data_IF_803260802570
#
_entry.id   IF_803260802570
#
_cell.length_a   1.000
_cell.length_b   1.000
_cell.length_c   1.000
_cell.angle_alpha   90.00
_cell.angle_beta   90.00
_cell.angle_gamma   90.00
#
_symmetry.space_group_name_H-M   'P 1'
#
loop_
_entity.id
_entity.type
_entity.pdbx_description
1 polymer ?
#
# COMPACT_ATOMS: atom_id res chain seq x y z
N UNK A 1 33.34 18.60 -5.27
CA UNK A 1 32.66 19.26 -4.09
C UNK A 1 31.19 18.17 -4.19
N UNK A 2 31.17 17.24 -3.59
CA UNK A 2 29.97 15.93 -3.31
C UNK A 2 29.20 16.93 -1.83
N UNK A 3 28.25 17.60 -2.98
CA UNK A 3 27.51 17.84 -1.64
C UNK A 3 26.73 16.63 -1.02
N UNK A 4 27.12 16.64 0.31
CA UNK A 4 26.40 16.13 1.80
C UNK A 4 24.76 16.07 1.57
N UNK A 5 24.07 15.49 0.86
CA UNK A 5 22.59 15.34 1.36
C UNK A 5 22.36 15.16 2.48
N UNK A 6 21.79 16.72 3.22
CA UNK A 6 21.41 16.81 4.75
C UNK A 6 20.72 15.30 4.69
N UNK A 7 20.80 14.10 5.11
CA UNK A 7 20.08 13.21 5.22
C UNK A 7 19.38 13.54 6.47
N UNK A 8 17.95 13.90 6.91
CA UNK A 8 17.03 14.19 7.78
C UNK A 8 16.94 13.03 9.01
N UNK A 9 16.80 13.13 9.95
CA UNK A 9 16.80 12.26 11.09
C UNK A 9 16.14 10.80 11.14
N UNK A 10 15.79 10.38 9.80
CA UNK A 10 15.03 9.64 8.89
C UNK A 10 15.60 8.18 8.82
N UNK A 11 17.26 8.76 8.62
CA UNK A 11 18.02 7.74 8.31
C UNK A 11 18.18 6.35 9.41
N UNK A 12 18.52 5.38 8.91
CA UNK A 12 17.92 4.08 9.60
C UNK A 12 16.67 3.72 9.75
N UNK A 13 15.62 4.38 9.68
CA UNK A 13 14.11 4.19 10.09
C UNK A 13 13.08 3.33 9.17
N UNK A 14 13.73 3.29 7.83
CA UNK A 14 12.80 2.79 7.06
C UNK A 14 14.04 1.65 6.19
N UNK A 15 14.97 1.32 6.81
CA UNK A 15 15.96 0.74 5.82
C UNK A 15 15.16 -0.83 5.41
N UNK A 16 14.32 -1.38 5.80
CA UNK A 16 13.64 -2.74 5.60
C UNK A 16 12.61 -2.80 5.31
N UNK A 17 11.45 -1.57 4.66
CA UNK A 17 10.33 -1.72 4.55
C UNK A 17 9.94 -3.36 3.47
N UNK A 18 10.80 -3.10 2.05
CA UNK A 18 10.34 -4.15 1.68
C UNK A 18 10.68 -6.18 2.43
N UNK A 19 11.01 -5.35 3.14
CA UNK A 19 11.38 -6.89 4.26
C UNK A 19 10.28 -6.89 5.22
N UNK A 20 8.99 -5.80 5.44
CA UNK A 20 8.21 -6.16 6.58
C UNK A 20 7.07 -6.90 6.18
N UNK A 21 7.18 -8.06 7.00
CA UNK A 21 5.83 -9.02 6.73
C UNK A 21 4.84 -8.33 7.36
N UNK A 22 3.44 -8.33 6.71
CA UNK A 22 2.28 -7.30 7.51
C UNK A 22 1.33 -8.92 7.69
N UNK A 23 0.96 -9.08 8.71
CA UNK A 23 -0.03 -9.75 8.79
C UNK A 23 -1.50 -9.49 9.21
N UNK A 24 -2.69 -10.61 9.28
CA UNK A 24 -2.34 -11.62 8.00
C UNK A 24 -2.06 -11.17 6.73
N UNK A 25 -1.42 -12.37 5.95
CA UNK A 25 -1.24 -12.27 4.79
C UNK A 25 -2.52 -12.08 3.74
N UNK A 26 -1.94 -11.70 2.50
CA UNK A 26 -2.80 -11.77 1.80
C UNK A 26 -3.78 -13.08 0.93
N UNK A 27 -4.61 -13.69 0.54
CA UNK A 27 -5.43 -14.58 0.03
C UNK A 27 -6.15 -13.83 -1.05
N UNK A 28 -6.03 -15.18 -2.00
CA UNK A 28 -7.19 -15.25 -3.19
C UNK A 28 -8.25 -16.10 -3.41
N UNK A 29 -8.92 -16.09 -4.47
CA UNK A 29 -10.11 -16.81 -4.90
C UNK A 29 -9.71 -16.83 -6.46
N UNK A 30 -10.14 -17.77 -6.78
CA UNK A 30 -10.16 -18.07 -8.40
C UNK A 30 -11.03 -17.44 -9.51
N UNK A 31 -10.63 -16.56 -10.21
CA UNK A 31 -10.97 -16.16 -11.44
C UNK A 31 -12.08 -16.87 -12.16
N UNK A 32 -13.37 -17.20 -12.03
CA UNK A 32 -13.89 -17.71 -13.20
C UNK A 32 -14.41 -17.47 -14.39
N UNK A 33 -13.88 -15.86 -14.37
CA UNK A 33 -14.16 -15.16 -15.76
C UNK A 33 -12.63 -14.71 -16.93
N UNK A 34 -11.60 -15.75 -15.90
CA UNK A 34 -10.27 -15.40 -16.80
C UNK A 34 -10.45 -15.20 -18.43
N UNK A 35 -11.24 -15.31 -18.99
CA UNK A 35 -11.31 -15.61 -20.31
C UNK A 35 -11.61 -14.01 -20.34
N UNK A 36 -11.56 -12.85 -19.80
CA UNK A 36 -12.37 -11.64 -20.12
C UNK A 36 -11.58 -10.40 -19.79
N UNK A 37 -11.23 -9.79 -20.25
CA UNK A 37 -10.59 -8.61 -19.85
C UNK A 37 -11.78 -7.66 -18.89
N UNK A 38 -11.55 -7.44 -17.62
CA UNK A 38 -11.88 -6.27 -16.79
C UNK A 38 -11.42 -5.70 -15.32
N UNK A 39 -11.94 -4.61 -15.29
CA UNK A 39 -11.14 -3.80 -14.21
C UNK A 39 -11.88 -4.34 -12.77
N UNK A 40 -11.24 -4.41 -11.77
CA UNK A 40 -11.90 -4.30 -10.14
C UNK A 40 -11.20 -2.71 -9.60
N UNK A 41 -11.72 -2.17 -9.10
CA UNK A 41 -11.42 -1.37 -8.05
C UNK A 41 -11.99 -1.90 -6.53
N UNK A 42 -11.18 -1.66 -5.82
CA UNK A 42 -11.29 -1.30 -4.41
C UNK A 42 -11.00 -0.53 -3.99
N UNK A 43 -11.95 0.42 -2.83
CA UNK A 43 -11.64 1.28 -1.81
C UNK A 43 -12.16 1.33 -0.85
N UNK A 44 -11.23 1.78 0.20
CA UNK A 44 -11.48 1.90 1.62
C UNK A 44 -10.74 3.67 2.13
N UNK A 45 -11.78 4.05 3.02
CA UNK A 45 -11.32 4.94 3.68
C UNK A 45 -10.90 4.81 5.24
N UNK A 46 -10.82 3.73 5.35
CA UNK A 46 -10.13 2.69 7.24
C UNK A 46 -8.84 2.60 6.94
N UNK A 47 -7.91 3.62 6.20
CA UNK A 47 -6.46 2.59 6.50
C UNK A 47 -5.56 3.72 6.83
N UNK A 48 -4.71 3.19 7.85
CA UNK A 48 -4.14 4.02 8.97
C UNK A 48 -2.93 3.25 9.15
N UNK A 49 -1.51 4.47 9.71
CA UNK A 49 -0.46 3.52 9.63
C UNK A 49 0.01 4.80 10.86
N UNK A 50 1.24 4.77 11.18
CA UNK A 50 1.96 5.41 12.36
C UNK A 50 2.73 6.03 11.54
N UNK A 51 3.01 7.77 11.84
CA UNK A 51 4.40 8.60 11.13
C UNK A 51 5.54 8.25 11.90
N UNK A 52 6.80 7.46 11.23
CA UNK A 52 8.15 7.03 12.35
C UNK A 52 8.63 7.88 13.14
N UNK A 53 7.96 9.25 12.99
CA UNK A 53 8.56 10.22 13.56
C UNK A 53 8.16 10.76 14.90
N UNK A 54 6.58 11.29 14.22
CA UNK A 54 5.87 11.76 15.46
C UNK A 54 4.96 10.82 16.51
N UNK A 55 5.09 9.56 16.15
CA UNK A 55 4.20 8.62 16.87
C UNK A 55 3.01 9.12 16.44
N UNK A 56 2.08 9.57 15.92
CA UNK A 56 1.20 10.03 15.56
C UNK A 56 0.55 9.09 14.60
N UNK A 57 -0.91 8.82 14.41
CA UNK A 57 -1.33 8.39 13.27
C UNK A 57 -1.89 9.12 12.07
N UNK A 58 -1.24 8.58 11.06
CA UNK A 58 -1.56 8.64 9.08
C UNK A 58 -3.37 7.98 8.98
N UNK A 59 -3.44 8.89 8.08
CA UNK A 59 -5.11 7.71 7.58
C UNK A 59 -4.86 8.31 6.13
N UNK A 60 -5.15 7.31 5.57
CA UNK A 60 -5.71 7.40 4.02
C UNK A 60 -6.83 6.91 3.60
N UNK A 61 -7.24 7.73 2.54
CA UNK A 61 -8.02 6.89 1.15
C UNK A 61 -6.95 6.11 0.23
N UNK A 62 -7.40 4.69 0.59
CA UNK A 62 -6.76 3.14 -0.11
C UNK A 62 -7.71 2.76 -1.69
N UNK A 63 -7.22 3.53 -2.90
CA UNK A 63 -8.04 2.86 -4.12
C UNK A 63 -7.09 2.11 -4.53
N UNK A 64 -7.32 0.45 -4.65
CA UNK A 64 -6.58 -0.37 -5.72
C UNK A 64 -7.25 -0.66 -6.53
N UNK A 65 -6.58 -0.35 -7.65
CA UNK A 65 -7.46 -0.74 -9.55
C UNK A 65 -6.76 -1.89 -10.05
N UNK A 66 -7.26 -3.13 -10.22
CA UNK A 66 -6.83 -4.15 -11.13
C UNK A 66 -7.31 -4.93 -11.86
N UNK A 67 -6.27 -5.72 -13.04
CA UNK A 67 -7.01 -6.11 -14.12
C UNK A 67 -6.76 -7.88 -13.78
N UNK A 68 -7.72 -8.55 -13.49
CA UNK A 68 -7.25 -9.85 -12.82
C UNK A 68 -6.75 -11.05 -13.98
N UNK A 69 -6.07 -12.03 -13.47
CA UNK A 69 -5.47 -13.13 -14.51
C UNK A 69 -6.01 -14.08 -13.92
N UNK A 70 -5.68 -15.01 -13.30
CA UNK A 70 -6.19 -16.35 -12.67
C UNK A 70 -6.57 -16.07 -11.37
N UNK A 71 -6.82 -15.05 -10.82
CA UNK A 71 -7.13 -14.96 -9.15
C UNK A 71 -7.27 -13.59 -8.92
N UNK A 72 -8.50 -13.51 -7.69
CA UNK A 72 -9.10 -12.50 -7.47
C UNK A 72 -8.74 -12.10 -6.09
N UNK A 73 -8.33 -10.66 -5.72
CA UNK A 73 -7.55 -11.18 -4.32
C UNK A 73 -9.31 -11.30 -2.93
N UNK A 74 -9.12 -11.62 -2.11
CA UNK A 74 -9.85 -12.19 -0.91
C UNK A 74 -10.38 -11.13 -0.49
N UNK A 75 -11.83 -10.57 -0.27
CA UNK A 75 -11.89 -8.84 0.67
C UNK A 75 -11.50 -8.96 1.59
N UNK A 76 -12.29 -9.81 2.24
CA UNK A 76 -11.85 -9.70 3.77
C UNK A 76 -10.28 -9.83 4.36
N UNK A 77 -9.28 -10.42 3.81
CA UNK A 77 -7.90 -10.91 3.50
C UNK A 77 -7.18 -9.36 3.32
N UNK A 78 -7.62 -8.71 2.31
CA UNK A 78 -7.40 -7.19 2.16
C UNK A 78 -7.48 -6.46 3.12
N UNK A 79 -8.77 -6.57 3.87
CA UNK A 79 -8.83 -5.23 4.69
C UNK A 79 -7.85 -6.01 5.91
N UNK A 80 -7.77 -7.10 6.33
CA UNK A 80 -7.05 -7.51 7.71
C UNK A 80 -5.41 -7.02 7.31
N UNK A 81 -5.05 -7.67 6.14
CA UNK A 81 -4.01 -6.69 5.74
C UNK A 81 -3.95 -5.73 5.93
N UNK A 82 -4.54 -5.20 5.39
CA UNK A 82 -4.75 -2.99 5.74
C UNK A 82 -4.57 -2.89 7.02
N UNK A 83 -5.61 -3.68 7.83
CA UNK A 83 -5.31 -3.07 9.61
C UNK A 83 -4.11 -3.72 9.82
N UNK A 84 -3.37 -4.11 9.08
CA UNK A 84 -2.39 -5.09 9.82
C UNK A 84 -1.19 -3.80 9.79
N UNK A 85 -1.51 -2.42 9.06
CA UNK A 85 -0.61 -1.83 9.15
C UNK A 85 -0.74 -0.55 10.34
N UNK A 86 -1.78 -0.44 11.23
CA UNK A 86 -2.23 0.39 12.27
C UNK A 86 -1.13 0.34 13.31
N UNK A 87 -0.33 -0.03 13.38
CA UNK A 87 0.50 0.19 14.43
C UNK A 87 2.24 0.34 13.73
N UNK A 88 2.35 0.23 12.50
CA UNK A 88 3.29 0.36 11.44
C UNK A 88 3.89 1.60 11.47
N UNK A 89 5.46 2.36 11.93
CA UNK A 89 6.00 3.04 11.36
C UNK A 89 6.42 2.82 10.11
N UNK A 90 5.68 3.87 9.32
CA UNK A 90 6.03 3.82 7.58
C UNK A 90 5.63 5.06 6.96
N UNK A 91 6.47 5.49 6.19
CA UNK A 91 5.92 6.65 5.35
C UNK A 91 5.44 6.20 4.19
N UNK A 92 4.34 7.36 3.49
CA UNK A 92 3.07 7.39 3.29
C UNK A 92 3.72 6.96 1.89
N UNK A 93 4.22 6.90 1.15
CA UNK A 93 5.13 6.73 0.03
C UNK A 93 5.38 5.11 -0.27
N UNK A 94 6.51 4.98 1.30
CA UNK A 94 6.47 3.63 1.05
C UNK A 94 5.43 2.78 1.89
N UNK A 95 4.62 2.92 2.24
CA UNK A 95 3.06 2.67 2.72
C UNK A 95 2.67 1.83 1.18
N UNK A 96 2.19 3.21 0.71
CA UNK A 96 1.37 2.84 -0.92
C UNK A 96 2.18 2.01 -1.63
N UNK A 97 3.94 1.99 -1.81
CA UNK A 97 4.58 1.18 -2.93
C UNK A 97 4.72 -0.12 -2.04
N UNK A 98 4.72 -0.60 -1.04
CA UNK A 98 4.71 -2.18 -0.05
C UNK A 98 3.09 -2.50 -0.81
N UNK A 99 1.92 -1.80 0.07
CA UNK A 99 0.77 -2.51 -0.77
C UNK A 99 0.73 -3.03 -1.99
N UNK A 100 1.12 -2.15 -2.75
CA UNK A 100 1.10 -2.78 -4.36
C UNK A 100 2.39 -3.82 -4.50
N UNK A 101 3.37 -3.91 -4.02
CA UNK A 101 3.97 -4.94 -4.37
C UNK A 101 3.87 -6.11 -3.34
N UNK A 102 3.24 -6.13 -2.44
CA UNK A 102 2.70 -7.65 -1.86
C UNK A 102 0.92 -7.76 -2.35
N UNK A 103 0.13 -6.94 -3.09
CA UNK A 103 -0.82 -7.18 -3.61
C UNK A 103 -0.80 -7.91 -4.82
N UNK A 104 1.34 -7.37 -5.95
CA UNK A 104 1.05 -7.94 -7.01
C UNK A 104 1.61 -9.38 -7.11
N UNK A 105 2.30 -9.50 -5.59
CA UNK A 105 3.04 -10.89 -5.60
C UNK A 105 1.95 -11.95 -5.31
N UNK A 106 0.75 -11.53 -4.62
CA UNK A 106 -0.25 -12.36 -4.20
C UNK A 106 -1.16 -12.65 -5.15
N UNK A 107 -1.52 -11.73 -5.89
CA UNK A 107 -2.35 -11.85 -6.85
C UNK A 107 -2.41 -12.05 -7.86
N UNK A 108 -1.01 -11.37 -8.88
CA UNK A 108 -0.87 -11.92 -10.44
C UNK A 108 -1.81 -11.40 -11.27
N UNK A 109 -1.99 -9.70 -11.03
CA UNK A 109 -2.97 -9.49 -12.36
C UNK A 109 -1.77 -9.23 -13.42
N UNK A 110 -2.96 -9.07 -14.37
CA UNK A 110 -2.55 -8.83 -15.62
C UNK A 110 -1.88 -7.06 -15.81
N UNK A 111 -2.56 -6.03 -14.89
CA UNK A 111 -2.23 -4.88 -14.81
C UNK A 111 -2.62 -4.39 -13.43
N UNK A 112 -2.08 -3.59 -12.25
CA UNK A 112 -2.66 -3.12 -11.31
C UNK A 112 -2.12 -1.37 -11.02
N UNK A 113 -2.75 -1.05 -10.45
CA UNK A 113 -2.22 0.29 -9.69
C UNK A 113 -3.08 0.51 -8.15
N UNK A 114 -2.43 1.41 -7.72
CA UNK A 114 -2.96 2.13 -6.66
C UNK A 114 -2.87 3.48 -6.13
N UNK A 115 -3.66 4.24 -5.29
CA UNK A 115 -3.78 5.27 -5.37
C UNK A 115 -4.02 5.38 -3.60
N UNK A 116 -3.28 6.36 -3.18
CA UNK A 116 -3.67 6.69 -1.40
C UNK A 116 -3.73 7.97 -1.28
N UNK A 117 -4.88 8.88 -1.06
CA UNK A 117 -4.85 9.88 -0.49
C UNK A 117 -4.59 10.25 1.08
N UNK A 118 -3.93 10.69 1.55
CA UNK A 118 -3.34 11.23 2.72
C UNK A 118 -4.00 11.90 3.26
N UNK A 119 -4.65 12.13 4.88
CA UNK A 119 -4.84 13.36 5.03
C UNK A 119 -3.64 14.47 5.87
N UNK A 120 -3.48 15.58 5.42
CA UNK A 120 -2.84 16.65 5.46
C UNK A 120 -1.98 16.48 6.58
N UNK A 121 -0.63 17.26 6.39
CA UNK A 121 -0.10 17.13 7.63
C UNK A 121 0.98 18.92 7.20
N UNK A 122 0.51 19.81 8.30
CA UNK A 122 0.84 21.09 8.23
C UNK A 122 0.08 21.80 6.92
N UNK A 123 -1.10 21.36 6.79
CA UNK A 123 -1.72 22.22 5.94
C UNK A 123 -0.95 21.27 4.48
N UNK A 124 -0.58 20.39 4.29
CA UNK A 124 0.26 19.69 2.98
C UNK A 124 -0.72 18.50 2.83
N UNK A 125 -1.39 18.26 1.83
CA UNK A 125 -1.89 17.20 1.52
C UNK A 125 -0.97 16.24 0.35
N UNK A 126 -1.25 15.07 0.63
CA UNK A 126 -0.15 14.04 -0.63
C UNK A 126 -0.62 13.01 -0.86
N UNK A 127 -0.34 13.05 -2.08
CA UNK A 127 -0.96 11.84 -3.27
C UNK A 127 0.05 11.15 -3.12
N UNK A 128 -0.05 9.96 -3.56
CA UNK A 128 0.70 8.58 -3.61
C UNK A 128 0.20 7.92 -4.99
N UNK A 129 0.63 7.67 -6.13
CA UNK A 129 0.06 6.93 -7.24
C UNK A 129 1.42 5.99 -7.56
N UNK A 130 1.18 4.67 -8.06
CA UNK A 130 2.06 4.19 -8.89
C UNK A 130 1.35 2.78 -9.50
N UNK A 131 1.49 2.50 -10.77
CA UNK A 131 1.22 0.98 -11.36
C UNK A 131 2.13 0.42 -11.67
N UNK A 132 1.84 -0.74 -12.62
CA UNK A 132 2.59 -2.13 -12.69
C UNK A 132 3.15 -1.82 -14.11
#
# INVERSE_FOLDING_TARGET
MQQSLNLSEYKGKQDNIRGLKITPDLEVVENQYNDNDYLVELKTNEFTTVCPKTGLPDFAIVTIQYKPDQYLVEQKSLKLYLVGYRNIGIFQEHATNKILEDFIACVQPKWAKIETIWNARGGIDVRVKRES
#
